data_IF_640734839685
#
_entry.id   IF_640734839685
#
_cell.length_a   1.000
_cell.length_b   1.000
_cell.length_c   1.000
_cell.angle_alpha   90.00
_cell.angle_beta   90.00
_cell.angle_gamma   90.00
#
_symmetry.space_group_name_H-M   'P 1'
#
loop_
_entity.id
_entity.type
_entity.pdbx_description
1 polymer ?
#
# COMPACT_ATOMS: atom_id res chain seq x y z
N UNK A 1 0.04 -2.56 18.26
CA UNK A 1 0.73 -3.80 17.43
C UNK A 1 1.37 -3.93 18.82
N UNK A 2 1.91 -5.52 18.75
CA UNK A 2 2.85 -6.04 19.54
C UNK A 2 3.59 -6.67 18.81
N UNK A 3 5.11 -7.31 19.20
CA UNK A 3 5.53 -8.15 18.38
C UNK A 3 4.90 -9.34 17.94
N UNK A 4 4.96 -10.21 17.07
CA UNK A 4 4.21 -11.06 16.20
C UNK A 4 2.93 -10.57 15.70
N UNK A 5 2.22 -9.08 16.07
CA UNK A 5 1.12 -8.82 15.50
C UNK A 5 1.23 -8.83 13.83
N UNK A 6 0.35 -9.41 12.51
CA UNK A 6 0.64 -9.28 11.26
C UNK A 6 -0.47 -8.83 11.02
N UNK A 7 -0.50 -8.78 9.64
CA UNK A 7 -1.98 -8.93 8.66
C UNK A 7 -1.70 -9.10 7.41
N UNK A 8 -2.34 -10.41 7.06
CA UNK A 8 -1.46 -10.81 5.17
C UNK A 8 -2.67 -10.81 4.48
N UNK A 9 -2.47 -10.57 3.30
CA UNK A 9 -3.05 -9.63 2.30
C UNK A 9 -3.03 -10.85 0.80
N UNK A 10 -3.90 -11.31 -0.06
CA UNK A 10 -3.75 -11.83 -1.39
C UNK A 10 -3.53 -10.84 -2.31
N UNK A 11 -2.51 -10.88 -2.83
CA UNK A 11 -1.77 -9.61 -4.32
C UNK A 11 -2.79 -10.28 -5.43
N UNK A 12 -4.21 -9.64 -5.35
CA UNK A 12 -5.02 -9.98 -6.46
C UNK A 12 -4.52 -9.70 -8.21
N UNK A 13 -3.24 -8.51 -7.91
CA UNK A 13 -2.34 -7.92 -9.19
C UNK A 13 -1.58 -8.23 -8.78
N UNK A 14 -0.23 -8.33 -9.65
CA UNK A 14 0.89 -7.94 -9.97
C UNK A 14 1.39 -6.28 -8.91
N UNK A 15 2.09 -6.61 -7.90
CA UNK A 15 2.02 -5.21 -6.81
C UNK A 15 3.66 -4.68 -7.19
N UNK A 16 3.83 -3.91 -6.68
CA UNK A 16 5.44 -2.97 -6.12
C UNK A 16 4.96 -2.71 -5.19
N UNK A 17 5.66 -3.50 -3.29
CA UNK A 17 5.37 -2.74 -2.32
C UNK A 17 6.59 -2.45 -1.89
N UNK A 18 6.15 -0.95 -1.28
CA UNK A 18 6.73 -0.32 -0.89
C UNK A 18 6.23 -0.06 0.74
N UNK A 19 6.99 -0.11 1.97
CA UNK A 19 6.87 0.14 2.88
C UNK A 19 7.83 0.75 4.19
N UNK A 20 7.18 1.69 4.84
CA UNK A 20 8.04 2.25 5.45
C UNK A 20 8.02 2.67 7.23
N UNK A 21 8.50 2.30 7.87
CA UNK A 21 8.22 2.48 9.39
C UNK A 21 8.46 3.82 9.70
N UNK A 22 7.35 4.14 9.82
CA UNK A 22 6.92 5.38 10.25
C UNK A 22 7.43 6.18 11.55
N UNK A 23 7.80 7.07 11.53
CA UNK A 23 8.66 8.02 12.29
C UNK A 23 7.94 8.50 13.66
N UNK A 24 6.92 8.37 13.68
CA UNK A 24 5.57 8.73 14.77
C UNK A 24 5.66 7.36 15.76
N UNK A 25 6.47 6.23 15.49
CA UNK A 25 6.35 4.84 16.15
C UNK A 25 4.72 4.03 16.27
N UNK A 26 4.54 3.82 17.55
CA UNK A 26 2.94 3.70 17.67
C UNK A 26 2.16 4.60 18.17
N UNK A 27 2.29 6.15 17.74
CA UNK A 27 1.38 7.37 18.04
C UNK A 27 1.18 7.59 20.08
N UNK A 28 1.93 6.56 20.57
CA UNK A 28 1.69 6.66 21.81
C UNK A 28 2.14 8.52 22.52
N UNK A 29 3.51 8.80 21.73
CA UNK A 29 3.72 10.03 22.23
C UNK A 29 3.79 10.82 20.93
N UNK A 30 3.25 11.78 21.07
CA UNK A 30 1.84 12.86 20.68
C UNK A 30 3.41 13.92 19.79
N UNK A 31 3.29 13.83 18.31
CA UNK A 31 4.06 14.22 17.38
C UNK A 31 4.41 15.80 17.30
N UNK A 32 3.06 16.70 17.61
CA UNK A 32 2.65 17.82 17.34
C UNK A 32 2.05 18.80 18.66
N UNK A 33 2.20 19.75 19.00
CA UNK A 33 1.52 20.51 20.36
C UNK A 33 2.39 20.86 21.63
N UNK A 34 1.86 21.49 23.14
CA UNK A 34 2.61 21.36 23.48
C UNK A 34 3.22 20.49 24.34
N UNK A 35 2.53 19.12 24.33
CA UNK A 35 3.28 18.01 24.97
C UNK A 35 4.38 16.95 23.84
N UNK A 36 4.61 17.68 22.63
CA UNK A 36 5.34 17.11 21.56
C UNK A 36 6.36 16.61 22.08
N UNK A 37 6.84 15.31 22.29
CA UNK A 37 8.25 14.58 22.07
C UNK A 37 8.41 13.85 21.00
N UNK A 38 10.01 13.32 20.88
CA UNK A 38 10.22 12.38 20.33
C UNK A 38 9.83 11.35 19.94
N UNK A 39 8.93 10.50 18.75
CA UNK A 39 8.45 9.45 18.89
C UNK A 39 9.45 8.78 18.34
N UNK A 40 11.13 8.78 18.20
CA UNK A 40 11.65 7.48 17.74
C UNK A 40 11.57 6.40 18.51
N UNK A 41 12.20 6.33 19.74
CA UNK A 41 12.12 5.38 20.87
C UNK A 41 10.68 4.36 20.60
N UNK A 42 9.79 4.83 20.08
CA UNK A 42 8.46 3.91 19.92
C UNK A 42 8.80 3.77 18.48
N UNK A 43 9.64 4.04 17.82
CA UNK A 43 10.12 3.64 15.91
C UNK A 43 10.20 1.91 16.10
N UNK A 44 9.65 1.49 15.43
CA UNK A 44 10.47 -0.28 15.26
C UNK A 44 10.40 -1.01 13.98
N UNK A 45 11.55 -1.25 13.44
CA UNK A 45 11.35 -2.57 12.29
C UNK A 45 10.09 -2.77 11.95
N UNK A 46 9.52 -3.12 10.70
CA UNK A 46 8.55 -3.81 10.52
C UNK A 46 9.30 -4.81 8.97
N UNK A 47 8.82 -6.05 9.50
CA UNK A 47 9.02 -7.32 8.26
C UNK A 47 7.97 -7.25 7.06
N UNK A 48 8.32 -7.79 6.04
CA UNK A 48 7.89 -7.91 5.03
C UNK A 48 8.33 -9.44 4.21
N UNK A 49 6.86 -10.29 4.35
CA UNK A 49 7.28 -12.12 4.20
C UNK A 49 6.58 -12.27 2.94
N UNK A 50 6.58 -12.63 2.19
CA UNK A 50 6.09 -13.14 0.49
C UNK A 50 6.36 -14.54 0.38
N UNK A 51 4.76 -14.95 -0.02
CA UNK A 51 4.71 -16.41 -0.17
C UNK A 51 3.77 -16.79 -0.90
N UNK A 52 4.42 -18.11 -2.03
CA UNK A 52 3.48 -18.11 -3.16
C UNK A 52 2.52 -19.33 -2.67
N UNK A 53 1.18 -19.46 -3.44
CA UNK A 53 0.30 -20.26 -2.71
C UNK A 53 0.14 -21.52 -3.95
N UNK A 54 -0.19 -22.63 -3.38
CA UNK A 54 -0.83 -23.61 -4.88
C UNK A 54 -2.36 -23.17 -5.01
N UNK A 55 -1.99 -23.97 -6.41
CA UNK A 55 -2.36 -23.05 -7.55
C UNK A 55 -4.15 -23.76 -7.12
N UNK A 56 -4.22 -24.48 -6.94
CA UNK A 56 -5.42 -25.28 -6.06
C UNK A 56 -6.52 -24.62 -5.24
N UNK A 57 -5.52 -23.46 -4.78
CA UNK A 57 -6.64 -22.75 -3.88
C UNK A 57 -6.76 -21.24 -4.78
N UNK A 58 -6.23 -20.93 -5.71
CA UNK A 58 -7.04 -19.83 -6.73
C UNK A 58 -7.93 -20.75 -8.02
N UNK A 59 -8.47 -21.99 -7.67
CA UNK A 59 -8.97 -22.08 -8.65
C UNK A 59 -10.67 -21.70 -8.53
N UNK A 60 -11.10 -20.82 -9.71
CA UNK A 60 -12.21 -20.32 -9.80
C UNK A 60 -11.69 -18.47 -9.70
N UNK A 61 -10.38 -18.18 -8.72
CA UNK A 61 -10.28 -16.68 -8.96
C UNK A 61 -9.57 -16.29 -10.08
N UNK A 62 -9.97 -15.16 -10.17
CA UNK A 62 -8.96 -14.22 -11.68
C UNK A 62 -8.75 -13.24 -11.31
N UNK A 63 -7.69 -12.49 -11.98
CA UNK A 63 -7.42 -10.91 -11.41
C UNK A 63 -8.87 -10.31 -11.85
N UNK A 64 -9.24 -9.05 -11.26
CA UNK A 64 -9.89 -8.08 -11.23
C UNK A 64 -9.04 -7.34 -12.63
N UNK A 65 -10.46 -7.01 -13.40
CA UNK A 65 -9.75 -6.35 -14.51
C UNK A 65 -9.92 -4.98 -14.27
N UNK A 66 -9.14 -3.53 -14.77
CA UNK A 66 -9.24 -1.98 -15.07
C UNK A 66 -10.63 -1.84 -15.13
N UNK A 67 -11.34 -1.12 -14.29
CA UNK A 67 -12.25 -0.03 -14.49
C UNK A 67 -13.11 0.39 -16.24
N UNK A 68 -14.00 -0.38 -16.34
CA UNK A 68 -14.69 -0.23 -17.72
C UNK A 68 -15.13 1.60 -17.56
N UNK A 69 -15.11 2.23 -16.96
CA UNK A 69 -14.85 4.01 -16.90
C UNK A 69 -13.65 4.28 -17.58
N UNK A 70 -14.08 5.08 -18.97
CA UNK A 70 -13.30 5.66 -19.91
C UNK A 70 -12.54 7.04 -19.69
N UNK A 71 -12.87 7.05 -18.31
CA UNK A 71 -11.66 8.25 -17.51
C UNK A 71 -12.71 9.54 -18.39
N UNK A 72 -11.47 10.74 -18.15
CA UNK A 72 -11.77 11.81 -18.66
C UNK A 72 -13.01 12.88 -19.02
N UNK A 73 -13.93 12.51 -18.03
CA UNK A 73 -15.28 13.28 -18.11
C UNK A 73 -15.85 13.72 -19.84
N UNK A 74 -15.35 13.01 -20.60
CA UNK A 74 -15.74 13.12 -21.73
C UNK A 74 -15.16 14.02 -22.31
N UNK A 75 -14.00 14.25 -21.75
CA UNK A 75 -12.64 15.07 -22.54
C UNK A 75 -11.31 14.16 -23.46
N UNK A 76 -11.13 14.18 -24.55
CA UNK A 76 -10.25 14.02 -25.14
C UNK A 76 -8.93 13.99 -24.85
N UNK A 77 -7.89 13.46 -24.69
CA UNK A 77 -6.58 12.86 -24.13
C UNK A 77 -6.05 14.07 -25.12
N UNK A 78 -4.99 14.72 -24.63
CA UNK A 78 -4.40 15.34 -25.66
C UNK A 78 -2.89 14.76 -26.29
N UNK A 79 -2.95 14.24 -27.43
CA UNK A 79 -2.05 13.80 -27.85
C UNK A 79 -0.82 14.80 -28.02
N UNK A 80 -0.16 14.53 -26.87
CA UNK A 80 1.63 15.38 -27.09
C UNK A 80 2.60 14.49 -28.18
N UNK A 81 2.58 15.54 -29.01
CA UNK A 81 4.07 15.42 -29.94
C UNK A 81 3.41 15.39 -31.58
N UNK A 82 1.92 15.78 -31.82
CA UNK A 82 1.39 16.24 -32.98
C UNK A 82 1.94 17.74 -33.33
N UNK A 83 2.94 18.30 -33.66
CA UNK A 83 2.96 19.84 -34.41
C UNK A 83 1.77 20.18 -35.62
N UNK A 84 0.89 21.25 -35.33
CA UNK A 84 -0.59 21.37 -36.29
C UNK A 84 0.21 21.98 -37.73
#
# INVERSE_FOLDING_TARGET
>A
AKAGDYFEFLAEIDLLCAVSTCPGGDLSIPMWGPDAADPLPTCKPIGIEVYDVPQELLAGWSSPQASDYAGFFGLKQPVWGEES
#
